data_IF_886391452983
#
_entry.id   IF_886391452983
#
_cell.length_a   1.000
_cell.length_b   1.000
_cell.length_c   1.000
_cell.angle_alpha   90.00
_cell.angle_beta   90.00
_cell.angle_gamma   90.00
#
_symmetry.space_group_name_H-M   'P 1'
#
loop_
_entity.id
_entity.type
_entity.pdbx_description
1 polymer ?
#
# COMPACT_ATOMS: atom_id res chain seq x y z
N UNK A 1 33.54 -0.94 -0.60
CA UNK A 1 32.81 -0.37 -0.54
C UNK A 1 31.55 -0.27 -1.34
N UNK A 2 30.18 -1.00 -1.63
CA UNK A 2 29.88 -0.86 -3.03
C UNK A 2 28.72 0.54 -2.86
N UNK A 3 28.70 1.56 -4.27
CA UNK A 3 28.21 2.97 -4.91
C UNK A 3 26.58 2.42 -4.38
N UNK A 4 25.96 3.42 -3.91
CA UNK A 4 24.69 3.44 -3.56
C UNK A 4 23.69 3.09 -4.69
N UNK A 5 23.99 3.39 -6.30
CA UNK A 5 23.63 3.37 -7.25
C UNK A 5 23.85 1.83 -7.82
N UNK A 6 24.91 0.93 -7.00
CA UNK A 6 25.22 -0.44 -7.21
C UNK A 6 24.28 -1.01 -6.21
N UNK A 7 24.16 -0.76 -5.05
CA UNK A 7 22.99 -1.62 -4.42
C UNK A 7 21.56 -1.09 -4.58
N UNK A 8 21.04 -0.07 -4.92
CA UNK A 8 19.92 0.18 -5.78
C UNK A 8 19.46 -0.55 -6.71
N UNK A 9 20.46 -0.95 -7.84
CA UNK A 9 19.99 -1.96 -8.93
C UNK A 9 20.19 -3.31 -8.41
N UNK A 10 20.77 -3.49 -7.85
CA UNK A 10 20.82 -4.74 -7.46
C UNK A 10 19.31 -5.14 -6.49
N UNK A 11 18.49 -4.74 -5.68
CA UNK A 11 17.42 -4.21 -5.51
C UNK A 11 16.73 -4.59 -6.36
N UNK A 12 16.77 -3.62 -7.10
CA UNK A 12 15.62 -3.50 -8.32
C UNK A 12 15.61 -4.73 -8.98
N UNK A 13 16.71 -5.62 -8.96
CA UNK A 13 16.82 -7.16 -9.91
C UNK A 13 16.66 -7.91 -9.25
N UNK A 14 16.81 -8.05 -7.57
CA UNK A 14 16.23 -8.98 -7.12
C UNK A 14 15.13 -9.01 -6.99
N UNK A 15 14.11 -7.83 -6.83
CA UNK A 15 13.33 -7.69 -6.70
C UNK A 15 12.11 -8.23 -8.32
N UNK A 16 12.85 -8.11 -9.13
CA UNK A 16 11.78 -8.08 -10.58
C UNK A 16 12.54 -10.32 -10.19
N UNK A 17 13.27 -10.25 -9.77
CA UNK A 17 13.56 -11.87 -10.16
C UNK A 17 12.48 -12.89 -8.97
N UNK A 18 12.08 -11.96 -7.87
CA UNK A 18 11.15 -12.68 -6.70
C UNK A 18 9.87 -12.64 -7.63
N UNK A 19 9.70 -11.27 -8.14
CA UNK A 19 8.05 -10.97 -8.61
C UNK A 19 7.46 -12.62 -9.78
N UNK A 20 8.90 -12.64 -10.46
CA UNK A 20 8.87 -13.68 -11.80
C UNK A 20 8.79 -14.94 -10.78
N UNK A 21 9.47 -15.45 -9.78
CA UNK A 21 9.51 -16.72 -9.10
C UNK A 21 8.11 -16.81 -8.59
N UNK A 22 7.63 -15.55 -8.28
CA UNK A 22 6.27 -15.66 -7.43
C UNK A 22 4.93 -16.36 -8.38
N UNK A 23 5.02 -15.85 -9.69
CA UNK A 23 4.08 -15.54 -10.66
C UNK A 23 4.61 -17.13 -11.16
N UNK A 24 5.47 -17.52 -11.27
CA UNK A 24 5.53 -19.47 -11.72
C UNK A 24 5.22 -20.25 -10.82
N UNK A 25 4.85 -19.81 -9.51
CA UNK A 25 4.24 -20.93 -8.55
C UNK A 25 2.88 -20.10 -8.08
N UNK A 26 1.51 -20.33 -8.77
CA UNK A 26 0.41 -19.95 -8.54
C UNK A 26 -0.21 -20.19 -7.19
N UNK A 27 0.19 -21.37 -6.93
CA UNK A 27 -0.06 -21.86 -5.31
C UNK A 27 0.40 -20.95 -4.33
N UNK A 28 1.72 -20.91 -4.34
CA UNK A 28 2.31 -19.91 -3.36
C UNK A 28 1.43 -18.24 -3.65
N UNK A 29 1.39 -17.94 -5.19
CA UNK A 29 0.81 -16.62 -5.20
C UNK A 29 -0.50 -16.87 -4.41
N UNK A 30 -1.39 -17.12 -4.56
CA UNK A 30 -2.65 -17.34 -3.99
C UNK A 30 -2.61 -17.34 -2.36
N UNK A 31 -2.01 -18.70 -1.67
CA UNK A 31 -1.43 -18.11 -0.25
C UNK A 31 -0.97 -16.67 -0.02
N UNK A 32 -0.68 -16.08 -0.98
CA UNK A 32 0.09 -14.80 -0.88
C UNK A 32 -0.70 -13.45 -1.06
N UNK A 33 -1.64 -13.67 -1.77
CA UNK A 33 -2.86 -12.81 -2.26
C UNK A 33 -4.18 -12.92 -0.85
N UNK A 34 -4.31 -14.02 -0.41
CA UNK A 34 -5.15 -14.12 0.60
C UNK A 34 -6.41 -14.01 0.11
N UNK A 35 -7.15 -13.26 0.99
CA UNK A 35 -8.27 -13.14 0.84
C UNK A 35 -9.01 -12.40 -0.26
N UNK A 36 -10.53 -11.95 -0.45
CA UNK A 36 -10.68 -11.32 -1.73
C UNK A 36 -10.80 -10.01 -1.36
N UNK A 37 -10.86 -9.34 -0.13
CA UNK A 37 -10.11 -7.70 -0.03
C UNK A 37 -8.68 -7.63 -0.13
N UNK A 38 -7.96 -8.34 0.56
CA UNK A 38 -6.36 -8.21 0.28
C UNK A 38 -6.08 -8.43 -1.06
N UNK A 39 -6.74 -9.45 -1.91
CA UNK A 39 -7.00 -9.29 -3.37
C UNK A 39 -7.22 -8.62 -3.98
N UNK A 40 -8.09 -7.16 -3.86
CA UNK A 40 -8.53 -6.21 -4.66
C UNK A 40 -7.51 -5.20 -3.93
N UNK A 41 -7.05 -5.14 -3.03
CA UNK A 41 -5.67 -4.42 -2.25
C UNK A 41 -4.50 -4.42 -3.27
N UNK A 42 -4.33 -5.47 -3.40
CA UNK A 42 -3.17 -5.70 -4.58
C UNK A 42 -2.88 -5.51 -5.92
N UNK A 43 -4.44 -5.87 -6.35
CA UNK A 43 -4.53 -5.26 -7.96
C UNK A 43 -4.58 -3.55 -7.53
N UNK A 44 -5.52 -3.17 -7.03
CA UNK A 44 -4.98 -1.76 -6.89
C UNK A 44 -4.24 -0.53 -6.86
N UNK A 45 -3.36 -1.30 -6.04
CA UNK A 45 -1.97 -1.05 -5.91
C UNK A 45 -0.96 -1.31 -7.04
N UNK A 46 -1.29 -2.10 -7.55
CA UNK A 46 -0.70 -2.93 -8.80
C UNK A 46 -1.74 -1.81 -10.14
N UNK A 47 -2.40 -1.51 -10.25
CA UNK A 47 -2.71 -0.57 -11.33
C UNK A 47 -2.50 1.12 -10.91
N UNK A 48 -2.75 1.58 -9.58
CA UNK A 48 -2.35 2.80 -8.89
C UNK A 48 -0.61 3.08 -9.51
N UNK A 49 -0.12 2.16 -9.31
CA UNK A 49 1.44 2.42 -9.53
C UNK A 49 1.68 2.42 -11.24
N UNK A 50 1.19 1.71 -11.98
CA UNK A 50 0.96 1.45 -13.15
C UNK A 50 0.44 3.12 -13.89
N UNK A 51 -0.56 3.45 -13.36
CA UNK A 51 -0.92 4.65 -13.47
C UNK A 51 -0.45 5.87 -13.17
N UNK A 52 0.46 6.14 -12.14
CA UNK A 52 1.39 6.91 -11.68
C UNK A 52 3.01 6.93 -11.98
N UNK A 53 3.23 5.61 -12.02
CA UNK A 53 4.61 5.77 -12.46
C UNK A 53 5.06 5.02 -14.20
N UNK A 54 4.15 4.22 -14.57
CA UNK A 54 4.66 3.15 -15.86
C UNK A 54 5.53 4.09 -16.97
N UNK A 55 5.24 5.84 -17.13
CA UNK A 55 6.10 6.20 -18.45
C UNK A 55 7.57 6.53 -17.90
N UNK A 56 7.66 6.65 -16.85
CA UNK A 56 8.53 7.82 -16.36
C UNK A 56 9.82 6.33 -15.50
N UNK A 57 9.01 5.23 -15.30
CA UNK A 57 9.76 4.80 -13.57
C UNK A 57 10.32 3.60 -13.98
N UNK A 58 9.35 2.72 -15.15
CA UNK A 58 10.11 1.49 -15.46
C UNK A 58 10.80 1.11 -16.62
N UNK A 59 11.80 0.33 -16.51
CA UNK A 59 12.22 -0.07 -17.58
C UNK A 59 11.42 -1.04 -18.08
N UNK A 60 11.33 -1.51 -19.51
CA UNK A 60 10.44 -2.30 -20.23
C UNK A 60 10.74 -3.60 -19.59
N UNK A 61 11.79 -4.19 -18.91
CA UNK A 61 11.47 -5.74 -18.42
C UNK A 61 10.92 -5.36 -16.86
N UNK A 62 11.34 -4.20 -16.20
CA UNK A 62 10.25 -3.87 -14.91
C UNK A 62 8.67 -3.89 -15.77
N UNK A 63 8.39 -3.43 -16.48
CA UNK A 63 6.65 -3.31 -17.08
C UNK A 63 6.14 -4.34 -17.44
N UNK A 64 7.17 -5.27 -17.74
CA UNK A 64 6.81 -6.78 -18.32
C UNK A 64 6.54 -7.22 -17.20
N UNK A 65 7.33 -8.08 -16.43
CA UNK A 65 7.19 -8.40 -15.22
C UNK A 65 6.04 -7.86 -14.15
N UNK A 66 5.99 -6.53 -13.89
CA UNK A 66 4.48 -6.23 -13.42
C UNK A 66 3.21 -6.50 -14.04
N UNK A 67 3.10 -6.60 -15.05
CA UNK A 67 2.23 -6.57 -15.92
C UNK A 67 2.11 -7.96 -15.64
N UNK A 68 2.84 -9.03 -16.10
CA UNK A 68 2.01 -10.39 -16.11
C UNK A 68 2.19 -11.01 -14.59
N UNK A 69 2.45 -10.13 -13.41
CA UNK A 69 1.95 -10.18 -12.33
C UNK A 69 0.44 -9.27 -11.97
N UNK A 70 0.43 -8.49 -12.71
CA UNK A 70 -0.60 -7.81 -12.04
C UNK A 70 -1.87 -8.59 -13.09
N UNK A 71 -1.49 -9.45 -14.01
CA UNK A 71 -2.22 -10.37 -15.27
C UNK A 71 -2.83 -11.26 -14.66
N UNK A 72 -1.77 -12.21 -13.45
CA UNK A 72 -1.64 -13.45 -13.23
C UNK A 72 -2.61 -13.25 -11.48
N UNK A 73 -2.70 -12.37 -11.29
CA UNK A 73 -3.33 -11.94 -9.71
C UNK A 73 -4.55 -11.35 -10.24
N UNK A 74 -5.20 -10.81 -11.47
CA UNK A 74 -6.50 -10.81 -12.15
C UNK A 74 -6.76 -12.22 -12.74
N UNK A 75 -6.36 -13.23 -12.86
CA UNK A 75 -6.80 -14.32 -13.73
C UNK A 75 -7.08 -15.57 -12.40
N UNK A 76 -6.34 -15.51 -11.22
CA UNK A 76 -6.33 -16.16 -10.05
C UNK A 76 -7.68 -15.65 -9.41
N UNK A 77 -7.60 -14.21 -9.03
CA UNK A 77 -8.93 -13.42 -7.97
C UNK A 77 -10.08 -13.58 -8.74
N UNK A 78 -10.38 -13.43 -10.27
CA UNK A 78 -11.25 -12.94 -10.66
C UNK A 78 -11.57 -11.59 -10.69
N UNK A 79 -10.79 -10.53 -10.11
CA UNK A 79 -10.71 -9.37 -10.07
C UNK A 79 -10.36 -8.23 -10.67
N UNK A 80 -10.90 -7.37 -11.14
CA UNK A 80 -10.67 -6.27 -12.18
C UNK A 80 -10.79 -4.80 -11.36
N UNK A 81 -9.48 -4.50 -11.83
CA UNK A 81 -9.32 -2.96 -11.44
C UNK A 81 -8.76 -2.19 -12.54
N UNK A 82 -9.96 -1.92 -13.46
CA UNK A 82 -9.48 -1.03 -14.63
C UNK A 82 -8.81 0.18 -14.93
N UNK A 83 -9.45 1.21 -13.59
CA UNK A 83 -8.43 2.35 -13.32
C UNK A 83 -8.96 2.65 -11.68
N UNK A 84 -7.65 3.28 -11.26
CA UNK A 84 -7.81 3.99 -9.55
C UNK A 84 -8.04 5.24 -9.93
N UNK A 85 -8.54 5.72 -9.15
CA UNK A 85 -9.54 7.41 -9.28
C UNK A 85 -8.17 8.24 -8.85
N UNK A 86 -8.09 9.60 -9.14
CA UNK A 86 -7.06 10.79 -9.16
C UNK A 86 -7.04 10.79 -7.55
N UNK A 87 -7.96 10.69 -6.98
CA UNK A 87 -7.97 11.12 -5.80
C UNK A 87 -7.25 9.91 -4.33
N UNK A 88 -7.24 8.59 -5.36
CA UNK A 88 -6.97 7.77 -4.34
C UNK A 88 -5.67 7.55 -3.61
N UNK A 89 -5.39 7.61 -2.13
CA UNK A 89 -3.86 8.06 -1.77
C UNK A 89 -3.74 6.29 -0.86
N UNK A 90 -2.78 5.75 -1.16
CA UNK A 90 -2.37 4.26 -0.67
C UNK A 90 -2.46 4.41 0.99
N UNK A 91 -2.35 3.43 1.79
CA UNK A 91 -2.17 3.92 2.96
C UNK A 91 -0.32 4.10 3.11
N UNK A 92 0.25 3.47 2.68
CA UNK A 92 1.36 3.69 3.86
C UNK A 92 2.04 4.78 2.86
N UNK A 93 1.73 5.48 2.08
CA UNK A 93 1.74 7.18 2.06
C UNK A 93 1.31 8.15 3.02
N UNK A 94 0.42 7.45 3.55
CA UNK A 94 0.06 8.10 5.09
C UNK A 94 1.57 7.69 6.47
N UNK A 95 1.48 8.97 6.81
CA UNK A 95 3.10 8.71 7.95
C UNK A 95 2.89 9.80 8.90
N UNK A 96 2.31 9.63 10.04
CA UNK A 96 2.32 10.42 11.29
C UNK A 96 1.47 11.81 11.22
N UNK A 97 0.60 11.59 10.26
CA UNK A 97 -0.64 12.31 9.85
C UNK A 97 0.23 13.47 8.89
N UNK A 98 0.72 12.76 8.11
CA UNK A 98 1.55 13.74 6.94
C UNK A 98 1.19 12.81 5.76
N UNK A 99 0.96 13.47 4.65
CA UNK A 99 1.05 13.11 3.31
C UNK A 99 1.89 14.53 2.61
N UNK A 100 2.85 13.28 1.89
CA UNK A 100 4.07 14.13 1.05
C UNK A 100 4.31 15.22 2.12
N UNK A 101 4.98 14.85 3.39
CA UNK A 101 5.11 16.26 4.08
C UNK A 101 4.86 17.65 4.66
N UNK A 102 3.31 17.15 3.70
CA UNK A 102 2.45 18.02 4.78
C UNK A 102 1.21 17.55 5.50
N UNK A 103 1.27 18.65 6.61
CA UNK A 103 -0.01 17.84 7.70
C UNK A 103 -1.14 18.03 7.71
N UNK A 104 -1.88 16.54 7.55
CA UNK A 104 -3.01 16.02 7.05
C UNK A 104 -4.04 15.50 8.24
N UNK A 105 -5.33 16.19 7.95
CA UNK A 105 -6.26 15.22 8.46
C UNK A 105 -6.68 13.95 8.24
N UNK A 106 -6.41 12.73 8.86
CA UNK A 106 -7.18 11.35 8.40
C UNK A 106 -8.50 10.77 9.55
N UNK A 107 -9.32 11.08 8.32
CA UNK A 107 -10.58 10.61 9.29
C UNK A 107 -10.65 8.93 8.54
N UNK A 108 -10.76 8.46 9.36
CA UNK A 108 -10.61 6.94 9.49
C UNK A 108 -12.51 6.19 9.46
N UNK A 109 -12.68 5.76 8.31
CA UNK A 109 -14.35 5.10 8.04
C UNK A 109 -14.65 3.73 8.48
N UNK A 110 -15.09 4.01 9.84
CA UNK A 110 -14.96 2.59 10.89
C UNK A 110 -16.52 2.17 10.72
N UNK A 111 -17.09 1.05 10.38
CA UNK A 111 -17.57 0.16 9.82
C UNK A 111 -18.15 0.91 8.59
N UNK A 112 -17.49 1.59 8.05
CA UNK A 112 -18.12 1.75 6.29
C UNK A 112 -17.48 0.42 5.00
N UNK A 113 -17.93 1.09 3.78
CA UNK A 113 -17.35 -0.58 2.51
C UNK A 113 -16.52 0.25 2.43
N UNK A 114 -16.04 -0.21 1.19
CA UNK A 114 -15.19 0.41 -0.16
C UNK A 114 -16.59 1.63 -1.03
N UNK A 115 -17.67 0.77 -1.10
CA UNK A 115 -18.62 1.93 -1.61
C UNK A 115 -18.85 3.03 -0.68
N UNK A 116 -19.18 2.92 0.11
CA UNK A 116 -19.37 4.15 0.39
C UNK A 116 -17.72 5.41 0.73
N UNK A 117 -16.99 4.97 1.36
CA UNK A 117 -15.66 5.70 0.71
C UNK A 117 -15.26 6.17 -0.16
N UNK A 118 -15.91 5.07 -1.69
CA UNK A 118 -15.60 5.78 -2.81
C UNK A 118 -16.33 6.74 -3.47
N UNK A 119 -17.90 6.86 -3.27
CA UNK A 119 -18.82 7.80 -3.33
C UNK A 119 -18.19 8.93 -2.87
N UNK A 120 -17.88 9.18 -1.09
CA UNK A 120 -17.82 9.94 -0.42
C UNK A 120 -16.88 11.06 -0.62
N UNK A 121 -15.35 10.07 -1.35
CA UNK A 121 -14.26 11.07 -1.78
C UNK A 121 -14.17 11.84 -3.06
N UNK A 122 -15.23 10.91 -4.11
CA UNK A 122 -15.68 11.22 -5.10
C UNK A 122 -16.62 12.39 -5.12
N UNK A 123 -17.84 12.51 -4.04
CA UNK A 123 -18.50 13.69 -4.09
C UNK A 123 -17.44 15.10 -3.36
N UNK A 124 -16.38 14.74 -2.46
CA UNK A 124 -15.58 15.78 -1.48
C UNK A 124 -14.40 16.24 -3.00
N UNK A 125 -14.09 15.25 -3.58
CA UNK A 125 -12.79 15.66 -4.97
C UNK A 125 -13.08 16.95 -5.61
N UNK A 126 -14.48 16.94 -5.79
CA UNK A 126 -15.08 17.83 -6.88
C UNK A 126 -15.16 19.16 -6.34
N UNK A 127 -15.05 19.36 -4.95
CA UNK A 127 -15.60 20.37 -4.42
C UNK A 127 -14.83 21.28 -3.82
N UNK A 128 -14.42 22.29 -5.47
CA UNK A 128 -13.36 23.25 -4.71
C UNK A 128 -14.00 24.67 -4.27
N UNK A 129 -14.10 24.40 -2.93
CA UNK A 129 -14.44 25.84 -2.38
C UNK A 129 -14.09 26.14 -1.14
N UNK A 130 -13.75 27.89 -1.10
CA UNK A 130 -12.85 28.57 -0.32
C UNK A 130 -13.11 28.00 1.47
N UNK A 131 -14.41 27.69 1.36
CA UNK A 131 -15.47 27.32 2.80
C UNK A 131 -15.29 26.23 3.05
N UNK A 132 -14.91 25.11 2.25
CA UNK A 132 -15.22 23.98 2.57
C UNK A 132 -13.62 23.45 2.77
N UNK A 133 -13.65 22.93 3.47
CA UNK A 133 -12.25 21.59 3.96
C UNK A 133 -11.76 21.07 2.27
N UNK A 134 -10.55 21.26 2.34
CA UNK A 134 -9.90 20.44 0.99
C UNK A 134 -10.00 18.89 1.26
N UNK A 135 -10.57 18.03 0.07
CA UNK A 135 -9.80 16.63 0.38
C UNK A 135 -8.40 16.55 -0.19
N UNK A 136 -7.60 15.62 0.11
CA UNK A 136 -6.54 15.67 -0.52
C UNK A 136 -6.01 14.19 -1.28
N UNK A 137 -7.00 13.42 -1.13
CA UNK A 137 -7.24 11.79 -1.05
C UNK A 137 -7.91 10.86 -0.22
N UNK A 138 -8.07 9.86 -0.43
CA UNK A 138 -9.01 7.99 0.52
C UNK A 138 -7.93 7.25 0.10
N UNK A 139 -8.28 6.21 0.53
CA UNK A 139 -8.13 4.53 0.29
C UNK A 139 -9.66 4.00 0.86
N UNK A 140 -9.81 3.53 -0.11
CA UNK A 140 -11.10 2.48 -0.44
C UNK A 140 -10.80 0.70 -0.30
N UNK A 141 -9.55 0.72 0.08
CA UNK A 141 -9.14 -0.71 -0.31
C UNK A 141 -8.39 -0.52 1.00
N UNK A 142 -7.89 -2.29 1.70
CA UNK A 142 -7.48 -2.46 2.75
C UNK A 142 -7.62 -2.51 3.39
N UNK A 143 -7.61 -2.79 4.80
CA UNK A 143 -7.39 -2.70 6.38
C UNK A 143 -8.52 -1.69 6.67
N UNK A 144 -8.01 -0.56 6.48
CA UNK A 144 -8.17 1.07 6.98
C UNK A 144 -8.82 1.70 5.67
N UNK A 145 -10.30 1.53 5.78
CA UNK A 145 -10.93 2.37 4.68
C UNK A 145 -10.57 4.24 5.87
N UNK A 146 -10.21 5.05 4.43
CA UNK A 146 -9.81 6.68 5.12
C UNK A 146 -9.80 7.91 4.29
N UNK A 147 -10.63 9.28 4.38
CA UNK A 147 -10.26 10.44 3.98
C UNK A 147 -9.00 11.04 4.34
N UNK A 148 -8.71 11.74 3.65
CA UNK A 148 -7.66 12.96 3.88
C UNK A 148 -7.52 13.99 3.41
N UNK A 149 -7.50 14.93 4.53
CA UNK A 149 -8.31 16.46 4.27
C UNK A 149 -7.15 17.47 4.80
N UNK A 150 -6.96 18.06 4.33
CA UNK A 150 -6.19 19.57 4.72
C UNK A 150 -6.74 19.88 6.55
N UNK A 151 -5.31 19.55 6.67
CA UNK A 151 -5.57 19.90 8.51
C UNK A 151 -6.14 21.14 8.44
N UNK A 152 -6.67 21.40 9.39
CA UNK A 152 -7.40 22.88 10.19
C UNK A 152 -6.54 23.06 11.63
N UNK A 153 -6.39 23.91 11.36
CA UNK A 153 -5.58 24.36 13.18
C UNK A 153 -6.63 24.50 13.50
N UNK A 154 -7.52 23.64 14.50
CA UNK A 154 -8.12 23.39 15.71
C UNK A 154 -8.43 24.95 16.49
N UNK A 155 -9.02 25.98 16.27
CA UNK A 155 -8.81 26.60 17.26
C UNK A 155 -9.32 26.73 18.38
N UNK A 156 -8.20 26.61 19.82
CA UNK A 156 -8.12 25.84 20.57
C UNK A 156 -9.28 26.34 21.50
N UNK A 157 -10.15 25.31 21.71
CA UNK A 157 -11.22 24.84 23.04
C UNK A 157 -11.64 23.98 23.79
N UNK A 158 -11.02 24.52 24.92
CA UNK A 158 -10.94 23.59 25.67
C UNK A 158 -11.39 22.31 25.90
N UNK A 159 -11.02 21.20 26.81
CA UNK A 159 -10.96 19.77 27.26
C UNK A 159 -11.40 18.63 26.44
N UNK A 160 -10.22 18.24 26.73
CA UNK A 160 -9.59 16.50 27.09
C UNK A 160 -10.45 15.67 26.54
N UNK A 161 -10.68 14.99 25.45
CA UNK A 161 -10.34 13.45 25.79
C UNK A 161 -9.44 12.80 24.04
N UNK A 162 -8.12 12.77 24.49
CA UNK A 162 -7.40 12.23 23.58
C UNK A 162 -6.12 11.46 24.30
N UNK A 163 -6.74 10.47 24.73
CA UNK A 163 -5.69 9.44 25.40
C UNK A 163 -6.50 7.88 24.55
N UNK A 164 -6.37 6.81 23.86
CA UNK A 164 -5.14 6.28 23.61
C UNK A 164 -5.03 5.62 22.47
N UNK A 165 -4.34 5.65 20.76
CA UNK A 165 -4.57 4.53 20.35
C UNK A 165 -2.92 4.79 19.56
N UNK A 166 -2.14 5.96 20.02
CA UNK A 166 -1.07 5.87 18.91
C UNK A 166 0.56 4.94 19.08
N UNK A 167 0.34 3.68 19.79
CA UNK A 167 1.05 2.96 20.05
C UNK A 167 1.49 1.25 19.32
N UNK A 168 0.89 1.64 17.81
CA UNK A 168 1.36 0.30 16.75
C UNK A 168 1.91 0.60 15.69
N UNK A 169 2.44 1.84 15.51
CA UNK A 169 3.60 2.17 14.09
C UNK A 169 4.53 2.49 14.49
N UNK A 170 5.47 2.16 15.32
CA UNK A 170 6.58 2.31 15.84
C UNK A 170 7.78 1.52 15.65
N UNK A 171 7.61 1.81 13.79
CA UNK A 171 9.36 1.18 13.87
C UNK A 171 9.48 1.13 12.03
N UNK A 172 9.66 2.06 11.58
CA UNK A 172 10.88 2.40 10.35
C UNK A 172 11.78 3.32 10.63
N UNK A 173 13.09 3.04 10.75
CA UNK A 173 14.22 4.32 10.64
C UNK A 173 13.90 5.27 9.62
N UNK A 174 13.81 6.51 9.65
CA UNK A 174 13.67 7.39 8.86
C UNK A 174 15.19 7.96 8.43
N UNK A 175 16.05 6.98 7.33
CA UNK A 175 16.83 7.46 6.81
C UNK A 175 16.86 6.54 5.44
N UNK A 176 17.29 7.42 4.31
CA UNK A 176 16.97 6.56 2.48
C UNK A 176 15.45 6.39 2.08
N UNK A 177 15.04 7.94 1.51
CA UNK A 177 13.92 7.53 0.72
C UNK A 177 14.41 7.19 -0.55
N UNK A 178 14.79 5.99 -1.20
CA UNK A 178 15.17 5.70 -2.50
C UNK A 178 13.35 4.77 -2.95
N UNK A 179 12.48 5.76 -3.88
CA UNK A 179 11.35 4.78 -4.09
C UNK A 179 10.94 3.94 -3.82
N UNK A 180 10.01 3.96 -2.95
CA UNK A 180 9.09 3.26 -2.78
C UNK A 180 7.89 2.88 -4.09
N UNK A 181 8.51 2.70 -5.21
CA UNK A 181 7.63 2.30 -6.14
C UNK A 181 7.13 1.17 -6.77
N UNK A 182 5.99 0.62 -6.77
CA UNK A 182 5.61 -0.85 -6.99
C UNK A 182 5.80 -2.10 -6.68
N UNK A 183 6.79 -2.21 -5.99
CA UNK A 183 7.16 -3.50 -5.78
C UNK A 183 7.22 -3.88 -4.38
N UNK A 184 7.53 -2.72 -3.78
CA UNK A 184 7.08 -3.16 -1.74
C UNK A 184 5.80 -3.07 -1.58
N UNK A 185 4.36 -3.18 -2.58
CA UNK A 185 3.34 -3.04 -2.28
C UNK A 185 3.21 -4.64 -1.95
N UNK A 186 3.64 -5.52 -2.52
CA UNK A 186 3.10 -7.14 -2.40
C UNK A 186 4.01 -6.90 -1.36
N UNK A 187 5.25 -6.66 -0.75
CA UNK A 187 5.56 -6.87 0.72
C UNK A 187 4.87 -6.14 1.77
N UNK A 188 4.66 -4.53 1.61
CA UNK A 188 4.13 -3.79 2.71
C UNK A 188 2.71 -4.69 2.78
N UNK A 189 1.90 -5.26 2.04
CA UNK A 189 1.03 -5.94 2.29
C UNK A 189 0.78 -7.05 3.37
N UNK A 190 2.18 -7.67 3.09
CA UNK A 190 2.48 -8.97 3.10
C UNK A 190 2.88 -8.68 4.77
N UNK A 191 3.07 -7.41 5.24
CA UNK A 191 3.44 -6.84 6.68
C UNK A 191 2.56 -6.36 7.46
N UNK A 192 1.21 -6.12 6.35
CA UNK A 192 0.35 -6.13 6.97
C UNK A 192 -0.49 -7.40 7.46
N UNK A 193 -0.19 -8.29 6.57
CA UNK A 193 -0.19 -9.70 7.44
C UNK A 193 0.76 -10.64 8.57
N UNK A 194 1.98 -9.79 8.66
CA UNK A 194 2.56 -9.89 10.28
C UNK A 194 1.93 -9.54 11.59
N UNK A 195 1.09 -8.39 11.05
CA UNK A 195 0.76 -7.80 12.55
C UNK A 195 -1.19 -8.41 12.54
N UNK A 196 -1.21 -8.96 11.84
CA UNK A 196 -2.84 -10.20 12.43
C UNK A 196 -2.23 -11.24 12.55
N UNK A 197 -0.78 -11.36 11.92
CA UNK A 197 -0.18 -13.53 12.47
C UNK A 197 0.79 -13.24 14.03
N UNK A 198 0.76 -12.14 14.21
CA UNK A 198 1.08 -11.49 15.74
C UNK A 198 0.12 -11.98 16.37
N UNK A 199 -1.26 -11.96 16.59
CA UNK A 199 -1.97 -12.34 17.70
C UNK A 199 -2.16 -14.06 17.56
N UNK A 200 -1.82 -14.37 16.53
CA UNK A 200 -2.17 -16.31 16.14
C UNK A 200 -0.42 -16.97 16.23
N UNK A 201 0.74 -16.65 15.53
CA UNK A 201 1.38 -17.69 15.58
C UNK A 201 3.08 -17.18 16.00
N UNK A 202 2.85 -17.64 16.96
CA UNK A 202 4.86 -17.78 17.44
C UNK A 202 5.10 -18.75 16.91
N UNK A 203 5.10 -19.51 15.64
CA UNK A 203 5.20 -20.74 15.13
C UNK A 203 5.77 -20.91 13.40
N UNK A 204 5.00 -19.57 12.68
CA UNK A 204 5.56 -19.81 10.88
C UNK A 204 6.76 -19.09 10.49
N UNK A 205 7.37 -18.58 11.85
CA UNK A 205 8.45 -17.76 11.35
C UNK A 205 9.96 -18.53 11.01
N UNK A 206 9.36 -19.87 11.23
CA UNK A 206 10.90 -20.87 11.16
C UNK A 206 10.64 -21.22 9.87
N UNK A 207 9.12 -21.31 9.30
CA UNK A 207 8.98 -22.42 7.82
C UNK A 207 9.81 -21.15 6.54
N UNK A 208 9.63 -20.06 6.46
CA UNK A 208 10.16 -18.95 5.53
C UNK A 208 11.76 -18.78 5.12
N UNK A 209 12.34 -19.10 6.78
CA UNK A 209 14.26 -19.34 6.80
C UNK A 209 14.48 -21.05 6.31
N UNK A 210 13.94 -21.86 6.91
CA UNK A 210 14.09 -22.76 6.67
C UNK A 210 13.93 -23.89 5.19
N UNK A 211 12.92 -23.11 4.29
CA UNK A 211 12.51 -23.08 2.72
C UNK A 211 13.76 -22.76 2.31
N UNK A 212 13.81 -22.08 1.71
CA UNK A 212 15.06 -21.15 1.33
C UNK A 212 16.69 -21.68 1.59
N UNK A 213 17.11 -22.47 1.91
CA UNK A 213 17.93 -23.63 2.38
C UNK A 213 18.06 -24.89 2.13
N UNK A 214 16.96 -24.86 1.16
CA UNK A 214 17.16 -26.49 0.97
C UNK A 214 16.67 -26.70 -0.84
N UNK A 215 16.84 -25.31 -1.24
CA UNK A 215 16.97 -25.34 -2.90
C UNK A 215 18.22 -25.00 -3.58
N UNK A 216 19.24 -25.51 -2.83
CA UNK A 216 20.60 -26.06 -3.41
C UNK A 216 20.78 -27.52 -3.02
#
# INVERSE_FOLDING_TARGET
MATWHAVFQQERQERMARFQIMVANKKLLMQILGDEQQQLEVLTLLAYDFQKHGEDTYTDLEYDVISDVYQTCLRLSGLLVVAVPEWFVPAYEIQQSRWQGIGVDVEYLLNQNEEFCTRQASALWDLHHPHVVKLFGACHVGVFLFLVHESVKKSVSSRDAQLETAHILQSLPNENKVMLHGGELLLLSVISLRVNLKKQQLTTSLLLTSFLKHAE
#
